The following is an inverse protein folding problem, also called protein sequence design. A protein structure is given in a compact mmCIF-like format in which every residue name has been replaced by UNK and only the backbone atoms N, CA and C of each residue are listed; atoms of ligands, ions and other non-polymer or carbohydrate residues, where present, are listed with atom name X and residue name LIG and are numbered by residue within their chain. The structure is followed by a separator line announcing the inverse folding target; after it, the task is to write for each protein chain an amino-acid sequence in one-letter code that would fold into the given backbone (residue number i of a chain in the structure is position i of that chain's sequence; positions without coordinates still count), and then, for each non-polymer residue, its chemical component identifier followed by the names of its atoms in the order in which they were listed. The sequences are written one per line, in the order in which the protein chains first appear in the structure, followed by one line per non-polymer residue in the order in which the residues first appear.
data_IF_991409649615
#
_entry.id   IF_991409649615
#
_cell.length_a   1.000
_cell.length_b   1.000
_cell.length_c   1.000
_cell.angle_alpha   90.00
_cell.angle_beta   90.00
_cell.angle_gamma   90.00
#
_symmetry.space_group_name_H-M   'P 1'
#
loop_
_entity.id
_entity.type
_entity.pdbx_description
1 polymer ?
#
# COMPACT_ATOMS: atom_id res chain seq x y z
N UNK A 1 -37.18 2.26 62.66
CA UNK A 1 -36.99 1.14 61.13
C UNK A 1 -35.91 2.11 60.75
N UNK A 2 -34.96 1.40 61.00
CA UNK A 2 -33.78 2.23 60.37
C UNK A 2 -33.06 1.03 59.64
N UNK A 3 -33.47 -0.05 59.33
CA UNK A 3 -33.11 -0.94 58.68
C UNK A 3 -33.72 -0.83 57.38
N UNK A 4 -34.57 0.21 56.90
CA UNK A 4 -35.34 0.43 55.56
C UNK A 4 -34.03 1.47 54.68
N UNK A 5 -34.32 2.50 55.73
CA UNK A 5 -33.65 3.61 55.09
C UNK A 5 -31.47 3.07 54.38
N UNK A 6 -31.48 2.64 55.17
CA UNK A 6 -29.94 2.20 55.13
C UNK A 6 -29.83 1.33 53.98
N UNK A 7 -30.36 0.20 53.90
CA UNK A 7 -30.73 -0.65 52.38
C UNK A 7 -31.06 0.32 51.10
N UNK A 8 -31.76 0.99 51.49
CA UNK A 8 -32.45 1.81 49.82
C UNK A 8 -30.83 2.82 49.70
N UNK A 9 -30.20 3.47 50.40
CA UNK A 9 -29.11 3.97 50.32
C UNK A 9 -28.00 3.21 50.00
N UNK A 10 -28.33 1.86 50.12
CA UNK A 10 -27.08 0.85 49.50
C UNK A 10 -27.31 0.58 48.14
N UNK A 11 -28.73 0.28 48.61
CA UNK A 11 -28.96 0.09 46.94
C UNK A 11 -28.32 1.29 45.69
N UNK A 12 -28.78 2.07 46.32
CA UNK A 12 -28.50 3.24 45.23
C UNK A 12 -27.36 3.42 44.81
N UNK A 13 -26.05 3.52 46.12
CA UNK A 13 -24.94 3.18 46.02
C UNK A 13 -24.13 2.23 44.86
N UNK A 14 -24.93 1.26 44.93
CA UNK A 14 -24.86 0.10 44.18
C UNK A 14 -25.11 0.30 42.21
N UNK A 15 -26.27 0.74 42.46
CA UNK A 15 -26.60 1.69 41.49
C UNK A 15 -25.78 2.36 40.55
N UNK A 16 -25.91 3.28 41.76
CA UNK A 16 -24.52 4.20 40.87
C UNK A 16 -23.21 4.03 40.40
N UNK A 17 -22.65 3.09 41.38
CA UNK A 17 -21.92 2.48 41.18
C UNK A 17 -21.29 1.79 40.02
N UNK A 18 -22.37 0.78 39.41
CA UNK A 18 -22.44 0.15 38.61
C UNK A 18 -22.45 0.92 37.40
N UNK A 19 -23.45 2.15 37.60
CA UNK A 19 -23.76 2.37 36.09
C UNK A 19 -22.09 3.14 35.84
N UNK A 20 -21.52 4.01 36.70
CA UNK A 20 -20.39 4.40 36.40
C UNK A 20 -19.07 3.40 35.82
N UNK A 21 -18.83 2.16 36.76
CA UNK A 21 -18.13 0.75 36.01
C UNK A 21 -18.95 1.20 34.75
N UNK A 22 -20.06 0.89 34.15
CA UNK A 22 -20.42 0.30 32.63
C UNK A 22 -20.00 1.44 31.68
N UNK A 23 -19.85 2.48 32.39
CA UNK A 23 -19.50 3.79 31.29
C UNK A 23 -18.09 4.09 30.97
N UNK A 24 -17.13 3.53 32.13
CA UNK A 24 -16.21 3.48 32.31
C UNK A 24 -15.48 2.39 31.41
N UNK A 25 -16.33 1.11 31.31
CA UNK A 25 -15.71 -0.12 30.43
C UNK A 25 -16.02 0.05 29.09
N UNK A 26 -16.90 1.21 28.93
CA UNK A 26 -17.23 1.42 27.20
C UNK A 26 -16.80 2.03 26.70
N UNK A 27 -16.50 3.35 27.40
CA UNK A 27 -15.32 4.02 26.53
C UNK A 27 -13.85 3.49 26.80
N UNK A 28 -13.31 2.66 27.84
CA UNK A 28 -12.00 2.12 27.75
C UNK A 28 -11.86 0.92 26.19
N UNK A 29 -13.03 0.12 26.20
CA UNK A 29 -13.28 -0.91 25.52
C UNK A 29 -12.92 -0.59 23.94
N UNK A 30 -13.86 0.96 23.77
CA UNK A 30 -14.42 1.26 22.19
C UNK A 30 -12.42 1.85 22.03
N UNK A 31 -11.88 2.45 23.08
CA UNK A 31 -10.57 3.20 22.66
C UNK A 31 -9.65 2.48 22.05
N UNK A 32 -9.47 0.84 23.19
CA UNK A 32 -8.81 -0.07 23.02
C UNK A 32 -9.51 -0.89 21.21
N UNK A 33 -10.60 -0.91 21.14
CA UNK A 33 -10.90 -1.92 19.81
C UNK A 33 -10.78 -0.87 18.82
N UNK A 34 -10.53 0.80 18.71
CA UNK A 34 -10.03 1.60 17.93
C UNK A 34 -8.34 1.98 17.59
N UNK A 35 -7.98 1.62 18.76
CA UNK A 35 -6.31 1.40 18.60
C UNK A 35 -6.13 -0.03 17.90
N UNK A 36 -6.50 -1.08 18.28
CA UNK A 36 -6.23 -2.14 17.33
C UNK A 36 -6.73 -2.00 16.07
N UNK A 37 -8.22 -2.17 15.64
CA UNK A 37 -8.71 -1.76 14.20
C UNK A 37 -6.99 -0.93 13.34
N UNK A 38 -6.77 0.29 14.00
CA UNK A 38 -6.27 1.23 13.42
C UNK A 38 -4.50 0.52 12.94
N UNK A 39 -4.07 -0.05 13.68
CA UNK A 39 -2.83 -0.76 13.64
C UNK A 39 -3.12 -2.06 12.94
N UNK A 40 -4.13 -2.91 12.91
CA UNK A 40 -4.51 -3.80 11.66
C UNK A 40 -4.48 -3.42 9.83
N UNK A 41 -4.93 -2.07 10.19
CA UNK A 41 -5.03 -1.19 8.81
C UNK A 41 -3.92 -0.69 8.45
N UNK A 42 -3.12 -0.39 9.50
CA UNK A 42 -1.74 -0.05 9.33
C UNK A 42 -1.03 -1.22 8.71
N UNK A 43 -0.74 -1.83 9.62
CA UNK A 43 0.05 -3.20 9.13
C UNK A 43 -0.07 -4.23 7.71
N UNK A 44 -1.54 -4.05 7.11
CA UNK A 44 -1.72 -4.15 5.97
C UNK A 44 -1.10 -3.52 5.01
N UNK A 45 -1.46 -1.81 5.06
CA UNK A 45 -1.14 -1.35 4.12
C UNK A 45 0.12 -1.03 3.94
N UNK A 46 1.14 -0.99 5.07
CA UNK A 46 2.66 -1.29 5.08
C UNK A 46 2.99 -2.31 4.59
N UNK A 47 2.45 -3.75 4.75
CA UNK A 47 2.71 -5.11 4.26
C UNK A 47 2.84 -5.39 2.77
N UNK A 48 2.11 -4.65 2.36
CA UNK A 48 1.23 -4.18 0.90
C UNK A 48 2.40 -3.42 0.27
N UNK A 49 2.67 -2.35 1.07
CA UNK A 49 3.80 -1.29 0.17
C UNK A 49 5.30 -2.36 0.29
N UNK A 50 5.40 -2.66 1.19
CA UNK A 50 6.65 -3.58 1.48
C UNK A 50 6.79 -4.45 0.13
N UNK A 51 5.74 -5.51 -0.02
CA UNK A 51 6.00 -6.60 -0.76
C UNK A 51 6.15 -5.56 -1.91
N UNK A 52 5.45 -4.68 -2.58
CA UNK A 52 5.39 -4.25 -3.95
C UNK A 52 7.07 -3.53 -4.45
N UNK A 53 8.18 -2.63 -3.02
CA UNK A 53 9.05 -2.58 -3.27
C UNK A 53 10.36 -4.10 -3.11
N UNK A 54 9.81 -5.38 -2.72
CA UNK A 54 10.50 -6.23 -2.16
C UNK A 54 10.89 -6.94 -3.79
N UNK A 55 9.28 -6.72 -4.56
CA UNK A 55 9.12 -7.53 -5.27
C UNK A 55 9.38 -6.82 -6.52
N UNK A 56 10.41 -5.69 -6.85
CA UNK A 56 10.74 -4.89 -8.14
C UNK A 56 9.89 -4.65 -8.80
N UNK A 57 8.43 -4.43 -8.39
CA UNK A 57 7.35 -4.37 -9.15
C UNK A 57 7.37 -2.63 -8.80
N UNK A 58 7.39 -2.18 -8.32
CA UNK A 58 7.13 -0.41 -7.74
C UNK A 58 8.46 0.21 -8.51
N UNK A 59 9.58 -0.52 -8.96
CA UNK A 59 10.96 0.30 -9.77
C UNK A 59 10.14 -0.07 -11.02
N UNK A 60 9.86 -1.54 -11.34
CA UNK A 60 9.25 -1.24 -12.45
C UNK A 60 8.06 -0.22 -13.45
N UNK A 61 7.41 -0.35 -12.52
CA UNK A 61 6.40 0.22 -12.72
C UNK A 61 6.80 2.07 -12.98
N UNK A 62 7.45 2.73 -11.89
CA UNK A 62 7.83 3.79 -12.02
C UNK A 62 8.40 4.10 -13.63
N UNK A 63 9.73 3.30 -13.96
CA UNK A 63 10.01 3.14 -15.08
C UNK A 63 9.45 3.25 -16.86
N UNK A 64 8.13 2.43 -16.39
CA UNK A 64 7.02 2.44 -17.39
C UNK A 64 6.42 3.87 -17.49
N UNK A 65 5.83 4.27 -15.84
CA UNK A 65 5.24 5.51 -16.11
C UNK A 65 6.03 6.52 -16.75
N UNK A 66 7.81 6.54 -16.62
CA UNK A 66 8.16 7.77 -16.67
C UNK A 66 8.56 8.14 -18.62
N UNK A 67 8.33 6.74 -18.92
CA UNK A 67 8.45 6.12 -20.19
C UNK A 67 7.36 6.15 -21.36
N UNK A 68 5.78 6.55 -20.48
CA UNK A 68 4.56 6.81 -21.05
C UNK A 68 3.42 5.33 -21.44
N UNK A 69 4.04 4.60 -20.56
CA UNK A 69 3.15 3.65 -20.63
C UNK A 69 2.74 3.29 -19.44
N UNK A 70 1.79 4.44 -18.61
CA UNK A 70 1.59 4.39 -17.60
C UNK A 70 0.33 3.70 -17.59
N UNK A 71 -0.93 3.33 -18.31
CA UNK A 71 -1.71 2.18 -18.62
C UNK A 71 -1.45 1.10 -18.12
N UNK A 72 -0.08 0.19 -18.57
CA UNK A 72 -0.12 -0.89 -18.72
C UNK A 72 0.66 -0.99 -17.04
N UNK A 73 1.32 -0.05 -16.17
CA UNK A 73 1.98 0.06 -15.11
C UNK A 73 0.39 -0.02 -14.35
N UNK A 74 -0.39 0.89 -14.07
CA UNK A 74 -1.56 0.98 -13.18
C UNK A 74 -2.61 -0.41 -13.39
N UNK A 75 -2.39 -1.47 -14.42
CA UNK A 75 -3.50 -2.12 -14.35
C UNK A 75 -2.36 -3.54 -13.75
N UNK A 76 -1.06 -3.58 -14.01
CA UNK A 76 -0.36 -4.25 -13.42
C UNK A 76 -0.21 -3.95 -11.35
N UNK A 77 -0.30 -3.37 -11.10
CA UNK A 77 -0.23 -2.35 -9.73
C UNK A 77 -1.42 -2.69 -8.75
N UNK A 78 -2.53 -2.60 -9.75
CA UNK A 78 -4.11 -2.58 -9.68
C UNK A 78 -4.35 -4.47 -9.24
N UNK A 79 -3.83 -5.02 -10.43
CA UNK A 79 -3.93 -6.60 -9.90
C UNK A 79 -3.07 -7.29 -8.97
N UNK A 80 -2.03 -6.34 -8.76
CA UNK A 80 -1.16 -6.73 -7.21
C UNK A 80 -1.39 -5.91 -5.79
N UNK A 81 -2.40 -5.20 -6.05
CA UNK A 81 -2.52 -4.38 -4.32
C UNK A 81 -4.63 -5.37 -4.41
N UNK A 82 -4.25 -6.09 -4.06
CA UNK A 82 -5.74 -6.90 -3.24
C UNK A 82 -6.51 -6.20 -2.25
N UNK A 83 -6.42 -4.69 -2.60
CA UNK A 83 -7.13 -3.68 -1.40
C UNK A 83 -8.52 -3.25 -2.30
N UNK A 84 -9.30 -3.01 -1.23
CA UNK A 84 -10.73 -2.65 -2.07
C UNK A 84 -10.88 -1.05 -2.05
N UNK A 85 -10.21 -0.17 -1.34
CA UNK A 85 -10.39 0.92 -1.55
C UNK A 85 -8.95 1.90 -0.61
N UNK A 86 -8.29 1.97 -1.80
CA UNK A 86 -6.71 3.35 -1.86
C UNK A 86 -6.32 4.12 -2.31
N UNK A 87 -5.50 4.63 -2.27
CA UNK A 87 -5.25 5.46 -2.88
C UNK A 87 -3.25 5.76 -2.85
N UNK A 88 -2.83 5.32 -4.18
CA UNK A 88 -1.48 4.90 -4.65
C UNK A 88 -0.77 6.31 -5.25
N UNK A 89 -0.15 7.38 -4.75
CA UNK A 89 0.74 7.92 -4.93
C UNK A 89 2.24 7.62 -5.36
N UNK A 90 2.08 8.07 -6.40
CA UNK A 90 4.35 7.70 -7.02
C UNK A 90 4.38 9.15 -7.78
N UNK A 91 5.03 9.72 -6.97
CA UNK A 91 5.52 11.10 -7.42
C UNK A 91 4.40 11.94 -7.56
N UNK A 92 4.23 12.36 -8.90
CA UNK A 92 3.12 13.24 -9.39
C UNK A 92 1.83 12.10 -9.86
N UNK A 93 2.26 10.59 -10.03
CA UNK A 93 1.49 9.90 -10.85
C UNK A 93 0.36 9.35 -9.37
N UNK A 94 -0.76 8.95 -9.56
CA UNK A 94 -1.81 8.96 -8.96
C UNK A 94 -2.65 7.55 -9.48
N UNK A 95 -2.79 6.22 -8.38
CA UNK A 95 -3.66 5.12 -9.02
C UNK A 95 -4.67 5.69 -7.64
N UNK A 96 -6.12 5.31 -8.22
CA UNK A 96 -7.33 5.11 -7.12
C UNK A 96 -7.91 3.88 -7.15
N UNK A 97 -8.57 3.37 -6.54
CA UNK A 97 -9.23 2.29 -6.44
C UNK A 97 -10.52 2.16 -4.98
N UNK A 98 -11.90 2.02 -5.42
CA UNK A 98 -13.13 2.45 -4.44
C UNK A 98 -13.17 3.69 -3.69
N UNK A 99 -14.09 3.57 -3.10
CA UNK A 99 -14.22 5.05 -2.41
C UNK A 99 -13.62 5.06 -0.95
N UNK A 100 -13.05 6.37 -0.45
CA UNK A 100 -12.63 6.63 0.54
C UNK A 100 -13.29 7.28 1.76
N UNK A 101 -14.27 7.96 1.08
CA UNK A 101 -15.55 8.60 2.08
C UNK A 101 -16.01 8.03 2.98
N UNK A 102 -15.82 8.27 4.57
CA UNK A 102 -16.62 8.30 5.08
C UNK A 102 -15.86 6.58 5.91
N UNK A 103 -14.58 6.67 5.95
CA UNK A 103 -13.64 5.78 6.32
C UNK A 103 -12.58 5.80 7.33
N UNK A 104 -12.00 4.89 7.98
CA UNK A 104 -10.62 5.17 8.73
C UNK A 104 -9.19 4.91 7.93
N UNK A 105 -8.80 6.33 7.40
CA UNK A 105 -7.44 5.81 6.72
C UNK A 105 -6.37 5.91 7.70
N UNK A 106 -5.77 5.05 6.49
CA UNK A 106 -4.19 5.18 7.13
C UNK A 106 -3.34 5.58 6.28
N UNK A 107 -2.28 5.80 6.02
CA UNK A 107 -1.21 6.48 5.31
C UNK A 107 -0.03 6.11 5.63
N UNK A 108 0.63 5.45 4.70
CA UNK A 108 1.69 4.80 4.74
C UNK A 108 2.77 5.43 3.71
N UNK A 109 4.23 5.63 4.04
CA UNK A 109 4.84 6.37 2.63
C UNK A 109 6.37 5.98 2.95
N UNK A 110 7.05 5.88 1.30
CA UNK A 110 8.25 5.02 1.70
C UNK A 110 8.98 5.69 0.01
N UNK A 111 10.10 6.01 0.25
CA UNK A 111 11.08 6.70 -0.26
C UNK A 111 12.00 5.72 -1.21
N UNK A 112 11.66 5.60 -2.74
CA UNK A 112 12.77 4.55 -3.54
C UNK A 112 13.58 5.37 -4.40
N UNK A 113 14.93 5.27 -4.12
CA UNK A 113 15.71 5.58 -4.96
C UNK A 113 15.92 4.42 -6.05
N UNK A 114 16.46 4.51 -7.57
CA UNK A 114 16.56 3.69 -8.28
C UNK A 114 18.32 3.49 -8.32
N UNK A 115 18.40 2.67 -7.86
CA UNK A 115 20.10 2.70 -7.54
C UNK A 115 20.64 1.10 -8.92
N UNK A 116 20.53 1.99 -10.28
CA UNK A 116 20.87 0.90 -11.37
C UNK A 116 21.98 2.06 -12.37
N UNK A 117 22.63 1.38 -13.02
CA UNK A 117 23.16 2.00 -13.71
C UNK A 117 22.57 2.61 -15.18
N UNK A 118 22.92 3.68 -15.82
CA UNK A 118 21.93 4.54 -17.24
C UNK A 118 22.41 3.35 -18.14
N UNK A 119 21.26 3.66 -18.42
CA UNK A 119 21.51 2.33 -20.01
C UNK A 119 20.15 1.88 -20.95
N UNK A 120 19.59 1.34 -21.26
CA UNK A 120 18.62 -0.03 -21.95
C UNK A 120 18.63 -0.77 -21.11
N UNK A 121 17.26 -1.14 -20.78
CA UNK A 121 16.60 -2.35 -20.01
C UNK A 121 15.43 -3.13 -20.72
N UNK A 122 15.89 -4.17 -19.90
CA UNK A 122 14.19 -5.07 -20.73
C UNK A 122 12.99 -4.89 -19.37
N UNK A 123 12.18 -4.73 -19.91
CA UNK A 123 11.23 -4.97 -18.80
C UNK A 123 9.98 -5.90 -19.71
N UNK A 124 9.37 -6.75 -18.81
CA UNK A 124 9.02 -8.02 -19.12
C UNK A 124 7.76 -8.21 -17.98
N UNK A 125 6.85 -9.13 -18.48
CA UNK A 125 5.72 -9.38 -17.39
C UNK A 125 4.51 -9.83 -18.05
N UNK A 126 3.28 -9.57 -17.01
CA UNK A 126 2.03 -9.81 -17.14
C UNK A 126 1.41 -8.77 -16.75
N UNK A 127 0.06 -9.51 -16.88
CA UNK A 127 -0.68 -8.14 -15.94
C UNK A 127 -0.94 -8.68 -14.15
N UNK A 128 0.06 -9.53 -13.89
CA UNK A 128 -0.14 -9.80 -12.51
C UNK A 128 1.82 -9.78 -12.34
N UNK A 129 2.00 -9.79 -12.88
CA UNK A 129 3.62 -9.29 -12.79
C UNK A 129 4.56 -8.52 -13.88
N UNK A 130 5.62 -8.12 -13.15
CA UNK A 130 6.31 -6.84 -13.95
C UNK A 130 8.19 -6.91 -13.23
N UNK A 131 8.70 -7.43 -14.25
CA UNK A 131 9.99 -7.69 -14.25
C UNK A 131 11.03 -6.62 -15.07
N UNK A 132 12.25 -6.45 -14.21
CA UNK A 132 13.31 -5.66 -15.29
C UNK A 132 14.30 -6.22 -15.06
N UNK A 133 15.14 -6.75 -15.99
CA UNK A 133 16.02 -7.47 -16.62
C UNK A 133 17.51 -6.82 -15.28
N UNK A 134 18.00 -7.18 -14.76
CA UNK A 134 19.29 -7.32 -14.32
C UNK A 134 20.81 -6.51 -14.43
N UNK A 135 20.63 -7.05 -16.21
CA UNK A 135 21.93 -6.30 -16.72
C UNK A 135 21.10 -5.02 -17.43
N UNK A 136 22.06 -4.28 -18.03
CA UNK A 136 21.96 -3.45 -18.90
C UNK A 136 22.34 -3.72 -19.99
N UNK A 137 22.00 -2.45 -21.67
CA UNK A 137 22.43 -3.09 -22.64
C UNK A 137 22.98 -1.67 -23.28
N UNK A 138 23.65 -1.57 -24.57
CA UNK A 138 23.98 -0.41 -24.93
C UNK A 138 22.61 0.04 -25.87
N UNK A 139 22.38 -0.91 -26.23
CA UNK A 139 20.75 -0.58 -27.43
C UNK A 139 19.49 -0.82 -26.83
N UNK A 140 18.70 -0.52 -27.85
CA UNK A 140 17.25 -0.62 -27.54
C UNK A 140 17.18 -2.00 -27.99
N UNK A 141 17.55 -2.36 -29.37
CA UNK A 141 17.00 -3.75 -30.13
C UNK A 141 18.25 -4.71 -29.38
N UNK A 142 19.32 -4.77 -28.67
CA UNK A 142 19.92 -5.99 -27.98
C UNK A 142 19.36 -6.06 -26.81
N UNK A 143 18.39 -5.13 -26.05
CA UNK A 143 17.88 -5.11 -24.95
C UNK A 143 16.58 -6.34 -25.48
N UNK A 144 15.70 -5.40 -26.31
CA UNK A 144 14.31 -6.09 -26.57
C UNK A 144 14.75 -7.59 -27.54
N UNK A 145 16.06 -7.98 -28.20
CA UNK A 145 16.33 -9.24 -29.03
C UNK A 145 16.74 -10.07 -27.48
N UNK A 146 17.29 -9.72 -26.90
CA UNK A 146 17.09 -10.55 -25.24
C UNK A 146 15.75 -11.01 -24.59
N UNK A 147 14.90 -9.92 -24.55
CA UNK A 147 13.68 -10.19 -24.35
C UNK A 147 13.27 -10.85 -24.79
N UNK A 148 12.73 -11.44 -25.97
CA UNK A 148 12.60 -12.29 -27.13
C UNK A 148 13.42 -13.37 -26.75
N UNK A 149 14.32 -13.61 -26.80
CA UNK A 149 15.41 -14.83 -26.55
C UNK A 149 15.00 -15.62 -25.15
N UNK A 150 15.13 -14.98 -24.27
CA UNK A 150 14.54 -15.39 -23.16
C UNK A 150 13.92 -15.13 -22.05
N UNK A 151 13.14 -14.29 -22.58
CA UNK A 151 11.73 -14.69 -21.71
C UNK A 151 10.10 -14.74 -22.65
N UNK A 152 10.33 -15.70 -23.82
CA UNK A 152 9.35 -15.48 -24.71
C UNK A 152 7.89 -15.42 -24.35
N UNK A 153 7.62 -16.67 -23.29
CA UNK A 153 6.39 -16.95 -22.40
C UNK A 153 5.83 -15.83 -21.77
N UNK A 154 6.51 -14.45 -21.77
CA UNK A 154 5.73 -13.22 -20.86
C UNK A 154 5.02 -12.16 -22.25
N UNK A 155 3.56 -11.83 -22.06
CA UNK A 155 2.80 -11.38 -23.37
C UNK A 155 3.57 -9.72 -23.41
N UNK A 156 4.08 -9.22 -22.05
CA UNK A 156 4.63 -7.97 -22.30
C UNK A 156 6.16 -7.86 -22.32
N UNK A 157 6.74 -7.42 -23.25
CA UNK A 157 7.98 -6.67 -23.60
C UNK A 157 8.45 -5.22 -23.83
N UNK A 158 9.04 -4.75 -23.45
CA UNK A 158 9.33 -4.03 -24.24
C UNK A 158 11.12 -3.23 -23.54
N UNK A 159 12.24 -2.67 -24.39
CA UNK A 159 13.06 -2.15 -23.98
C UNK A 159 12.63 -0.64 -23.73
N UNK A 160 13.49 -0.33 -22.23
CA UNK A 160 13.25 1.02 -21.56
C UNK A 160 14.42 1.83 -21.32
N UNK A 161 14.83 2.73 -22.25
CA UNK A 161 15.83 3.33 -21.18
C UNK A 161 15.87 4.46 -19.64
N UNK A 162 16.70 3.71 -19.13
CA UNK A 162 16.81 3.99 -17.45
C UNK A 162 17.36 5.23 -17.97
N UNK A 163 17.58 6.51 -17.18
CA UNK A 163 17.91 7.66 -16.89
C UNK A 163 18.12 7.65 -15.57
N UNK A 164 19.72 7.51 -15.24
CA UNK A 164 20.03 7.84 -14.20
C UNK A 164 19.50 9.05 -13.53
N UNK A 165 18.47 9.08 -12.39
CA UNK A 165 18.48 10.53 -11.68
C UNK A 165 18.47 10.01 -10.11
N UNK A 166 19.43 10.66 -9.62
CA UNK A 166 19.53 11.25 -8.31
C UNK A 166 18.64 11.66 -7.63
N UNK A 167 16.97 12.01 -7.79
CA UNK A 167 15.97 12.32 -7.22
C UNK A 167 15.28 11.40 -6.59
N UNK A 168 15.13 10.98 -5.16
CA UNK A 168 14.16 9.80 -4.66
C UNK A 168 12.93 10.36 -5.52
N UNK A 169 11.74 9.19 -5.28
CA UNK A 169 10.30 9.22 -5.75
C UNK A 169 9.89 8.85 -4.26
N UNK A 170 8.86 9.92 -3.84
CA UNK A 170 8.26 9.48 -3.08
C UNK A 170 7.14 8.20 -3.43
N UNK A 171 6.49 7.29 -2.74
CA UNK A 171 5.33 6.73 -2.97
C UNK A 171 4.52 6.49 -1.63
N UNK A 172 3.72 7.43 -1.97
CA UNK A 172 2.17 6.84 -0.39
C UNK A 172 1.38 6.56 -0.63
N UNK A 173 0.83 5.08 0.09
CA UNK A 173 -0.24 4.29 -0.12
C UNK A 173 -1.32 4.72 1.24
N UNK A 174 -2.41 5.43 0.73
CA UNK A 174 -3.77 5.71 1.68
C UNK A 174 -4.38 4.56 1.62
N UNK A 175 -4.68 3.77 2.53
CA UNK A 175 -5.91 3.05 2.45
C UNK A 175 -7.36 3.21 3.71
N UNK A 176 -7.82 2.71 3.32
CA UNK A 176 -9.17 3.01 3.79
C UNK A 176 -9.88 1.76 4.33
N UNK A 177 -10.54 1.19 5.68
CA UNK A 177 -11.41 0.28 5.89
C UNK A 177 -11.92 0.48 7.25
#
# INVERSE_FOLDING_TARGET
MIFDSDVVLGVIILIVGMGFLTISMVEHTEDYADAVKTNILYDKASDRLKALVSDGTLESAILLINCGYGSTAEEVLKNRMDLENYILHIGNYTISEGNLQDKDLVIVSTVMVMNRTEGWYGVYGNQKSLHITDKYFLSEEEAYNYLITYYPGYPFKRAIYYFRSNTPINITLIYGG
#
